data_IF_387511241754
#
_entry.id   IF_387511241754
#
_cell.length_a   1.000
_cell.length_b   1.000
_cell.length_c   1.000
_cell.angle_alpha   90.00
_cell.angle_beta   90.00
_cell.angle_gamma   90.00
#
_symmetry.space_group_name_H-M   'P 1'
#
loop_
_entity.id
_entity.type
_entity.pdbx_description
1 polymer ?
#
# COMPACT_ATOMS: atom_id res chain seq x y z
N UNK A 1 32.89 -24.07 -26.81
CA UNK A 1 33.30 -23.92 -24.80
C UNK A 1 31.93 -22.88 -24.59
N UNK A 2 31.43 -23.24 -23.63
CA UNK A 2 30.07 -22.68 -23.11
C UNK A 2 30.92 -21.92 -22.09
N UNK A 3 30.89 -20.42 -22.15
CA UNK A 3 31.38 -19.22 -21.58
C UNK A 3 30.53 -19.18 -20.25
N UNK A 4 30.92 -20.11 -18.68
CA UNK A 4 30.46 -19.90 -17.56
C UNK A 4 30.55 -18.48 -16.99
N UNK A 5 29.40 -17.85 -17.00
CA UNK A 5 29.46 -16.38 -15.99
C UNK A 5 28.95 -16.63 -14.93
N UNK A 6 29.85 -15.88 -13.63
CA UNK A 6 29.15 -15.50 -12.64
C UNK A 6 28.90 -14.44 -12.03
N UNK A 7 27.53 -14.19 -11.28
CA UNK A 7 26.85 -12.80 -11.20
C UNK A 7 26.38 -12.36 -9.66
N UNK A 8 26.97 -11.89 -9.00
CA UNK A 8 27.02 -11.17 -7.74
C UNK A 8 26.74 -9.79 -7.70
N UNK A 9 25.98 -9.09 -6.38
CA UNK A 9 26.05 -7.68 -6.09
C UNK A 9 27.01 -7.44 -5.16
N UNK A 10 27.60 -6.44 -5.33
CA UNK A 10 28.84 -5.85 -5.00
C UNK A 10 28.75 -4.48 -4.76
N UNK A 11 29.67 -4.16 -3.50
CA UNK A 11 29.90 -2.56 -2.85
C UNK A 11 30.36 -1.23 -4.27
N UNK A 12 29.65 -0.56 -3.73
CA UNK A 12 30.41 0.59 -5.11
C UNK A 12 29.61 1.34 -5.32
N UNK A 13 29.85 2.36 -6.04
CA UNK A 13 28.33 3.32 -6.82
C UNK A 13 27.70 3.01 -7.79
N UNK A 14 26.39 3.21 -7.40
CA UNK A 14 24.99 2.32 -7.74
C UNK A 14 24.57 1.33 -6.99
N UNK A 15 25.38 1.16 -5.55
CA UNK A 15 24.96 -0.33 -4.78
C UNK A 15 23.81 -0.06 -3.75
N UNK A 16 22.88 1.27 -3.75
CA UNK A 16 22.20 1.81 -3.08
C UNK A 16 20.90 0.80 -2.78
N UNK A 17 20.50 0.05 -3.49
CA UNK A 17 19.25 -0.98 -3.26
C UNK A 17 20.01 -2.23 -3.66
N UNK A 18 21.26 -2.39 -3.14
CA UNK A 18 21.64 -4.11 -3.30
C UNK A 18 20.75 -5.08 -2.27
N UNK A 19 20.54 -4.09 -0.98
CA UNK A 19 20.24 -5.28 -0.23
C UNK A 19 18.47 -5.80 -0.26
N UNK A 20 17.80 -5.32 -1.54
CA UNK A 20 16.52 -5.34 -2.06
C UNK A 20 17.01 -6.66 -2.84
N UNK A 21 17.80 -6.87 -3.11
CA UNK A 21 17.48 -7.87 -4.33
C UNK A 21 18.82 -8.94 -3.99
N UNK A 22 18.29 -10.50 -4.64
CA UNK A 22 19.50 -11.51 -4.65
C UNK A 22 19.69 -11.98 -6.00
N UNK A 23 20.73 -12.75 -6.39
CA UNK A 23 21.34 -13.27 -7.50
C UNK A 23 21.24 -14.67 -7.26
N UNK A 24 20.31 -15.62 -8.18
CA UNK A 24 20.19 -16.82 -7.96
C UNK A 24 20.97 -17.06 -9.15
N UNK A 25 22.54 -17.61 -9.82
CA UNK A 25 22.78 -18.13 -10.51
C UNK A 25 22.89 -16.66 -11.49
N UNK A 26 21.76 -16.60 -12.61
CA UNK A 26 22.05 -16.04 -13.78
C UNK A 26 20.04 -15.32 -13.49
N UNK A 27 19.75 -15.22 -12.25
CA UNK A 27 18.44 -15.22 -12.03
C UNK A 27 18.24 -13.48 -11.07
N UNK A 28 17.84 -12.22 -11.41
CA UNK A 28 17.87 -11.61 -10.30
C UNK A 28 16.98 -11.42 -9.50
N UNK A 29 16.49 -11.65 -8.26
CA UNK A 29 15.52 -11.88 -7.52
C UNK A 29 14.93 -10.71 -6.20
N UNK A 30 13.74 -9.94 -6.20
CA UNK A 30 13.28 -9.33 -5.48
C UNK A 30 13.32 -10.34 -3.90
N UNK A 31 13.75 -9.31 -2.57
CA UNK A 31 13.66 -9.62 -1.75
C UNK A 31 12.79 -8.64 -0.96
N UNK A 32 12.20 -7.52 -1.48
CA UNK A 32 11.37 -6.91 -0.79
C UNK A 32 9.71 -7.01 -1.84
N UNK A 33 8.68 -6.16 -1.45
CA UNK A 33 7.68 -5.84 -1.84
C UNK A 33 7.98 -4.55 -2.37
N UNK A 34 7.65 -4.20 -3.82
CA UNK A 34 7.71 -2.76 -4.36
C UNK A 34 6.18 -1.93 -4.26
N UNK A 35 6.67 -0.86 -3.98
CA UNK A 35 5.21 0.28 -3.94
C UNK A 35 5.62 1.52 -5.07
N UNK A 36 5.37 1.65 -5.99
CA UNK A 36 5.82 2.68 -6.98
C UNK A 36 5.62 4.18 -6.59
N UNK A 37 4.60 4.42 -5.65
CA UNK A 37 4.44 5.75 -4.96
C UNK A 37 5.47 5.88 -4.44
N UNK A 38 5.81 5.17 -3.12
CA UNK A 38 6.96 5.23 -2.19
C UNK A 38 8.71 5.31 -2.97
N UNK A 39 8.96 4.50 -4.21
CA UNK A 39 10.21 4.45 -4.83
C UNK A 39 9.66 3.70 -6.22
N UNK A 40 9.85 4.73 -7.02
CA UNK A 40 10.14 4.69 -8.89
C UNK A 40 11.29 3.59 -9.05
N UNK A 41 12.41 3.77 -8.98
CA UNK A 41 13.53 3.26 -9.28
C UNK A 41 14.19 2.64 -8.03
N UNK A 42 15.12 1.47 -8.51
CA UNK A 42 15.96 0.80 -7.52
C UNK A 42 17.09 1.09 -8.25
N UNK A 43 18.38 1.03 -7.58
CA UNK A 43 20.16 0.58 -7.89
C UNK A 43 20.66 -0.06 -7.14
N UNK A 44 20.85 -0.83 -8.46
CA UNK A 44 21.82 -2.03 -7.65
C UNK A 44 23.28 -2.06 -9.03
N UNK A 45 24.16 -3.02 -8.27
CA UNK A 45 25.83 -2.75 -8.77
C UNK A 45 26.05 -4.34 -9.05
N UNK A 46 25.78 -4.87 -9.79
CA UNK A 46 26.56 -6.40 -10.99
C UNK A 46 27.40 -6.60 -11.07
N UNK A 47 28.49 -7.38 -10.69
CA UNK A 47 29.47 -7.52 -10.90
C UNK A 47 29.41 -9.41 -11.63
N UNK A 48 30.36 -9.07 -12.94
CA UNK A 48 30.22 -10.66 -13.68
C UNK A 48 32.02 -10.90 -13.63
N UNK A 49 32.04 -12.22 -13.42
CA UNK A 49 32.91 -12.98 -13.64
C UNK A 49 32.88 -14.14 -14.88
N UNK A 50 34.37 -13.73 -15.63
CA UNK A 50 34.91 -14.97 -16.15
C UNK A 50 35.16 -16.26 -15.68
N UNK A 51 35.25 -17.81 -16.61
CA UNK A 51 36.24 -18.56 -16.63
C UNK A 51 37.63 -18.34 -16.06
N UNK A 52 38.32 -17.56 -16.44
CA UNK A 52 39.51 -16.95 -16.85
C UNK A 52 39.71 -15.81 -14.98
N UNK A 53 38.11 -16.08 -14.39
CA UNK A 53 38.65 -14.94 -13.19
C UNK A 53 38.21 -13.39 -13.31
N UNK A 54 38.28 -13.00 -14.66
CA UNK A 54 38.42 -11.38 -15.10
C UNK A 54 36.88 -11.08 -14.38
N UNK A 55 36.70 -10.07 -13.89
CA UNK A 55 35.58 -9.01 -13.49
C UNK A 55 35.62 -7.98 -14.21
N UNK A 56 34.28 -7.33 -14.41
CA UNK A 56 33.38 -6.42 -15.02
C UNK A 56 32.22 -6.34 -13.84
N UNK A 57 32.17 -4.76 -13.36
CA UNK A 57 30.85 -4.73 -12.51
C UNK A 57 30.15 -2.62 -12.97
N UNK A 58 28.57 -2.90 -13.32
CA UNK A 58 28.25 -2.10 -13.44
C UNK A 58 27.16 -2.23 -12.36
N UNK A 59 27.02 -0.83 -12.46
CA UNK A 59 25.32 -0.30 -11.95
C UNK A 59 24.11 -0.26 -13.08
N UNK A 60 23.33 -0.50 -12.12
CA UNK A 60 21.74 -0.54 -13.23
C UNK A 60 20.63 0.14 -12.37
N UNK A 61 19.84 0.73 -13.20
CA UNK A 61 18.80 1.27 -12.79
C UNK A 61 17.64 0.41 -13.30
N UNK A 62 16.82 -0.39 -11.96
CA UNK A 62 15.66 -1.37 -12.28
C UNK A 62 14.36 0.21 -12.14
N UNK A 63 13.56 -0.19 -13.15
CA UNK A 63 12.47 0.90 -13.07
C UNK A 63 11.21 0.06 -12.16
N UNK A 64 10.52 0.62 -11.07
CA UNK A 64 9.00 0.14 -10.65
C UNK A 64 8.59 -0.02 -11.75
N UNK A 65 7.29 -0.44 -11.66
CA UNK A 65 6.03 -0.69 -13.17
C UNK A 65 5.07 0.26 -11.78
N UNK A 66 4.61 1.10 -12.07
CA UNK A 66 3.54 1.72 -11.67
C UNK A 66 1.98 0.50 -12.06
N UNK A 67 1.28 -0.09 -11.23
CA UNK A 67 0.22 -0.61 -11.32
C UNK A 67 -1.12 0.36 -10.50
N UNK A 68 -2.03 0.35 -11.35
CA UNK A 68 -3.28 1.07 -10.96
C UNK A 68 -4.15 0.68 -9.86
N UNK A 69 -3.45 0.70 -8.83
CA UNK A 69 -3.80 0.62 -7.15
C UNK A 69 -5.07 1.16 -7.02
N UNK A 70 -5.88 1.53 -7.76
CA UNK A 70 -7.20 2.76 -8.00
C UNK A 70 -7.81 2.31 -6.43
N UNK A 71 -7.94 3.20 -5.62
CA UNK A 71 -8.86 3.34 -4.62
C UNK A 71 -9.97 3.09 -4.85
N UNK A 72 -11.16 1.83 -4.48
CA UNK A 72 -12.35 2.36 -5.15
C UNK A 72 -12.64 3.44 -4.40
N UNK A 73 -13.42 4.11 -5.33
CA UNK A 73 -14.37 5.70 -4.53
C UNK A 73 -15.76 5.16 -4.84
N UNK A 74 -16.06 5.31 -3.49
CA UNK A 74 -17.53 5.30 -3.17
C UNK A 74 -17.81 6.98 -3.29
N UNK A 75 -19.55 7.21 -3.38
CA UNK A 75 -20.24 8.06 -2.96
C UNK A 75 -21.38 8.14 -2.56
N UNK A 76 -20.91 7.99 -1.18
CA UNK A 76 -21.93 7.48 0.05
C UNK A 76 -22.74 8.33 0.28
N UNK A 77 -22.98 9.82 -0.52
CA UNK A 77 -24.03 10.95 -0.23
C UNK A 77 -25.02 11.06 -1.30
N UNK A 78 -24.56 10.57 -2.44
CA UNK A 78 -24.93 11.26 -3.70
C UNK A 78 -24.86 12.84 -4.03
N UNK A 79 -23.54 13.41 -3.48
CA UNK A 79 -23.26 14.80 -3.53
C UNK A 79 -22.61 14.56 -4.70
N UNK A 80 -21.96 13.89 -5.35
CA UNK A 80 -20.88 13.91 -6.36
C UNK A 80 -19.69 14.06 -6.30
N UNK A 81 -19.53 14.05 -4.84
CA UNK A 81 -17.96 13.63 -4.01
C UNK A 81 -17.22 12.22 -3.82
N UNK A 82 -16.47 11.95 -4.00
CA UNK A 82 -16.30 10.20 -4.36
C UNK A 82 -14.87 10.12 -3.17
N UNK A 83 -15.15 9.49 -2.18
CA UNK A 83 -14.56 9.16 -0.56
C UNK A 83 -13.53 7.91 -0.91
N UNK A 84 -12.06 7.96 -0.92
CA UNK A 84 -11.32 7.08 -1.07
C UNK A 84 -11.75 5.79 -0.01
N UNK A 85 -11.94 4.72 -0.52
CA UNK A 85 -11.45 3.44 0.01
C UNK A 85 -10.38 2.92 0.13
N UNK A 86 -9.71 2.49 1.60
CA UNK A 86 -8.54 2.08 1.76
C UNK A 86 -9.35 0.43 2.28
N UNK A 87 -8.93 -0.94 1.60
CA UNK A 87 -9.41 -1.98 1.79
C UNK A 87 -10.84 -2.25 2.18
N UNK A 88 -11.70 -1.64 1.77
CA UNK A 88 -13.35 -1.69 2.40
C UNK A 88 -13.26 -0.46 3.85
N UNK A 89 -12.43 0.24 3.93
CA UNK A 89 -12.78 1.22 5.20
C UNK A 89 -13.09 2.61 4.73
N UNK A 90 -13.41 3.02 5.14
CA UNK A 90 -13.86 4.73 4.60
C UNK A 90 -12.78 5.29 6.05
N UNK A 91 -12.61 6.05 5.84
CA UNK A 91 -12.20 7.16 7.37
C UNK A 91 -13.24 8.56 7.20
N UNK A 92 -14.36 8.13 8.24
CA UNK A 92 -15.09 9.01 8.46
C UNK A 92 -14.87 10.78 8.99
N UNK A 93 -14.17 10.52 9.26
CA UNK A 93 -13.42 11.91 9.56
C UNK A 93 -12.89 12.94 8.65
N UNK A 94 -12.13 12.18 7.67
CA UNK A 94 -11.59 13.12 6.50
C UNK A 94 -12.87 13.24 5.65
N UNK A 95 -13.92 12.62 5.18
CA UNK A 95 -15.32 12.48 4.59
C UNK A 95 -16.22 13.91 5.03
N UNK A 96 -15.66 14.80 6.04
CA UNK A 96 -16.73 15.52 6.68
C UNK A 96 -17.82 15.59 6.53
N UNK A 97 -18.84 14.61 6.82
CA UNK A 97 -20.01 14.12 6.70
C UNK A 97 -20.78 14.65 7.68
N UNK A 98 -22.22 15.15 7.23
CA UNK A 98 -23.24 16.56 8.22
C UNK A 98 -24.02 15.19 9.10
N UNK A 99 -24.74 15.75 9.79
CA UNK A 99 -25.10 15.01 10.65
C UNK A 99 -26.52 13.73 10.58
N UNK A 100 -27.03 14.35 8.82
CA UNK A 100 -27.69 13.46 7.68
C UNK A 100 -27.44 12.32 7.24
N UNK A 101 -26.14 12.71 6.73
CA UNK A 101 -24.85 11.22 6.00
C UNK A 101 -24.90 10.96 7.00
N UNK A 102 -24.27 11.29 8.29
CA UNK A 102 -24.47 10.48 9.49
C UNK A 102 -24.96 9.31 10.00
N UNK A 103 -26.30 10.00 9.88
CA UNK A 103 -27.28 9.21 10.04
C UNK A 103 -28.00 7.96 8.96
N UNK A 104 -27.41 8.01 7.68
CA UNK A 104 -28.01 7.02 6.80
C UNK A 104 -27.09 6.06 7.08
N UNK A 105 -25.46 6.51 7.49
CA UNK A 105 -24.53 5.26 7.25
C UNK A 105 -25.17 4.30 8.83
N UNK A 106 -25.38 5.39 10.13
CA UNK A 106 -25.84 3.73 10.85
C UNK A 106 -27.16 3.22 10.36
N UNK A 107 -27.87 3.77 9.75
CA UNK A 107 -29.25 3.04 9.51
C UNK A 107 -28.94 2.45 8.72
N UNK A 108 -27.92 2.11 7.69
CA UNK A 108 -27.58 1.35 6.56
C UNK A 108 -26.48 -0.11 6.95
N UNK A 109 -25.54 0.32 8.19
CA UNK A 109 -23.91 0.02 8.06
C UNK A 109 -23.97 -0.16 9.51
N UNK A 110 -25.02 -0.13 10.65
CA UNK A 110 -25.01 -0.26 12.22
C UNK A 110 -24.42 -1.43 12.72
N UNK A 111 -24.27 -2.18 12.11
CA UNK A 111 -23.32 -3.42 12.55
C UNK A 111 -21.90 -3.08 12.63
N UNK A 112 -21.57 -2.34 11.72
CA UNK A 112 -20.07 -1.89 11.11
C UNK A 112 -19.17 -0.77 11.39
N UNK A 113 -20.69 0.34 11.88
CA UNK A 113 -20.36 1.76 12.49
C UNK A 113 -19.95 1.56 13.90
N UNK A 114 -20.65 0.42 14.64
CA UNK A 114 -20.72 0.62 16.00
C UNK A 114 -20.39 -0.59 17.34
N UNK A 115 -20.32 -1.37 16.94
CA UNK A 115 -20.23 -2.93 16.87
C UNK A 115 -21.35 -3.14 17.87
N UNK A 116 -21.81 -5.12 17.87
CA UNK A 116 -23.38 -5.19 18.05
C UNK A 116 -23.74 -5.06 19.56
N UNK A 117 -22.58 -4.38 20.23
CA UNK A 117 -22.07 -4.32 22.17
C UNK A 117 -22.31 -2.42 22.22
N UNK A 118 -22.86 -1.81 21.18
CA UNK A 118 -22.54 -0.74 21.51
C UNK A 118 -24.11 0.21 22.47
N UNK A 119 -23.22 1.35 23.56
CA UNK A 119 -24.27 1.77 23.90
C UNK A 119 -25.00 2.90 23.37
N UNK A 120 -24.00 3.49 22.25
CA UNK A 120 -24.35 4.78 21.64
C UNK A 120 -25.32 4.37 20.43
N UNK A 121 -26.36 4.80 20.25
CA UNK A 121 -27.60 4.05 19.32
C UNK A 121 -28.47 5.45 18.57
N UNK A 122 -27.73 7.13 18.39
CA UNK A 122 -27.98 8.04 18.06
C UNK A 122 -26.95 8.67 17.34
N UNK A 123 -27.01 8.96 15.81
CA UNK A 123 -25.98 9.82 15.36
C UNK A 123 -24.72 11.35 15.85
N UNK A 124 -26.10 11.81 16.58
CA UNK A 124 -25.41 12.99 17.08
C UNK A 124 -24.28 12.31 18.49
N UNK A 125 -24.36 11.25 19.04
CA UNK A 125 -23.65 11.00 20.22
C UNK A 125 -22.73 9.72 19.57
N UNK A 126 -22.59 9.72 18.48
CA UNK A 126 -21.44 8.57 17.95
C UNK A 126 -20.59 9.39 17.13
N UNK A 127 -20.97 10.65 16.35
CA UNK A 127 -20.51 11.85 15.53
C UNK A 127 -19.88 12.82 16.73
N UNK A 128 -19.98 13.00 17.87
CA UNK A 128 -19.50 13.56 18.77
C UNK A 128 -18.63 12.85 19.30
N UNK A 129 -18.36 11.40 19.65
CA UNK A 129 -17.67 10.57 20.13
C UNK A 129 -16.21 10.45 19.02
N UNK A 130 -16.53 10.43 17.69
CA UNK A 130 -15.61 10.72 16.24
C UNK A 130 -14.72 11.52 16.37
N UNK A 131 -15.51 12.95 16.87
CA UNK A 131 -14.50 13.87 16.51
C UNK A 131 -14.02 14.19 17.66
N UNK A 132 -14.15 13.39 19.11
CA UNK A 132 -12.95 13.12 20.15
C UNK A 132 -11.88 12.28 19.58
N UNK A 133 -12.13 10.90 19.06
CA UNK A 133 -11.04 10.27 18.86
C UNK A 133 -10.44 10.63 17.82
N UNK A 134 -10.51 11.27 16.45
CA UNK A 134 -9.83 11.66 15.39
C UNK A 134 -9.70 10.69 14.27
N UNK A 135 -9.86 9.22 14.78
CA UNK A 135 -9.69 8.48 12.86
C UNK A 135 -10.58 7.43 13.22
N UNK A 136 -12.02 7.59 12.83
CA UNK A 136 -12.84 5.78 12.31
C UNK A 136 -12.56 5.82 11.33
N UNK A 137 -12.45 4.40 11.17
CA UNK A 137 -12.29 3.20 10.12
C UNK A 137 -13.47 2.82 9.66
N UNK A 138 -14.67 3.22 8.70
CA UNK A 138 -15.38 2.01 8.41
C UNK A 138 -15.40 0.73 7.76
N UNK A 139 -15.47 -0.30 8.39
CA UNK A 139 -15.54 -1.78 7.45
C UNK A 139 -17.09 -1.98 6.71
N UNK A 140 -16.88 -1.79 5.37
CA UNK A 140 -17.82 -1.46 4.39
C UNK A 140 -18.93 -2.66 4.27
N UNK A 141 -17.75 -3.72 3.69
CA UNK A 141 -17.82 -5.11 3.71
C UNK A 141 -18.74 -5.87 4.78
N UNK A 142 -18.54 -5.06 5.80
CA UNK A 142 -19.47 -6.32 6.77
C UNK A 142 -19.01 -7.83 7.34
N UNK A 143 -17.28 -7.81 6.90
CA UNK A 143 -16.76 -9.36 7.61
C UNK A 143 -16.33 -8.82 8.57
N UNK A 144 -16.00 -7.52 9.80
CA UNK A 144 -15.76 -7.29 10.83
C UNK A 144 -14.05 -7.33 10.75
N UNK A 145 -13.47 -7.24 9.58
CA UNK A 145 -11.95 -7.22 9.62
C UNK A 145 -11.20 -6.07 9.44
N UNK A 146 -11.26 -4.66 10.24
CA UNK A 146 -10.25 -3.69 10.32
C UNK A 146 -9.06 -4.38 10.30
#
# INVERSE_FOLDING_TARGET
MQKNLTYSLVAGEGDTDNSLFTIDGNVLRSNAIFDFEAQETCSIRVETTDSANNTYSEAFIINIEDINESIATLDIDDNGALEPQDYNLINLYSSQLDESEFDFLINNFSNDLIWKNSTRTDASSIFSYLNEVGEILLDIDGNNKV
#
